data_IF_067047815105
#
_entry.id   IF_067047815105
#
_cell.length_a   1.000
_cell.length_b   1.000
_cell.length_c   1.000
_cell.angle_alpha   90.00
_cell.angle_beta   90.00
_cell.angle_gamma   90.00
#
_symmetry.space_group_name_H-M   'P 1'
#
loop_
_entity.id
_entity.type
_entity.pdbx_description
1 polymer ?
#
# COMPACT_ATOMS: atom_id res chain seq x y z
N UNK A 1 33.51 18.03 8.66
CA UNK A 1 33.31 17.01 9.54
C UNK A 1 31.94 17.29 9.97
N UNK A 2 31.67 18.02 10.99
CA UNK A 2 29.84 18.93 11.35
C UNK A 2 29.21 18.89 10.52
N UNK A 3 29.30 19.84 9.53
CA UNK A 3 28.65 20.24 8.30
C UNK A 3 28.23 19.18 7.60
N UNK A 4 29.36 17.94 7.32
CA UNK A 4 28.73 17.12 6.95
C UNK A 4 27.83 16.47 6.62
N UNK A 5 27.60 15.76 8.46
CA UNK A 5 26.76 15.04 9.16
C UNK A 5 25.37 15.44 9.04
N UNK A 6 24.87 17.02 8.94
CA UNK A 6 23.85 17.86 8.94
C UNK A 6 23.46 17.66 7.65
N UNK A 7 24.13 17.82 7.17
CA UNK A 7 24.21 17.57 5.64
C UNK A 7 23.36 15.95 5.07
N UNK A 8 24.24 15.15 5.52
CA UNK A 8 23.42 13.94 5.35
C UNK A 8 22.41 13.61 6.11
N UNK A 9 22.16 14.38 7.02
CA UNK A 9 20.67 14.23 7.66
C UNK A 9 19.86 14.82 7.14
N UNK A 10 19.99 16.23 6.61
CA UNK A 10 18.86 16.33 5.72
C UNK A 10 18.60 15.98 4.55
N UNK A 11 19.56 15.08 3.64
CA UNK A 11 19.68 15.06 2.74
C UNK A 11 18.60 13.25 2.71
N UNK A 12 19.01 12.72 3.93
CA UNK A 12 18.51 11.42 3.96
C UNK A 12 16.75 11.71 4.24
N UNK A 13 16.68 12.63 5.31
CA UNK A 13 15.34 13.29 5.59
C UNK A 13 14.55 13.51 4.25
N UNK A 14 15.01 14.72 3.49
CA UNK A 14 14.52 14.97 1.99
C UNK A 14 13.96 13.82 1.06
N UNK A 15 14.88 12.71 1.14
CA UNK A 15 14.53 11.55 0.35
C UNK A 15 13.51 10.54 0.21
N UNK A 16 13.50 10.48 2.08
CA UNK A 16 12.42 9.88 2.76
C UNK A 16 11.02 10.68 2.85
N UNK A 17 11.02 11.76 2.95
CA UNK A 17 10.04 12.91 2.79
C UNK A 17 9.14 12.88 0.97
N UNK A 18 10.09 12.20 0.09
CA UNK A 18 9.53 12.48 -1.24
C UNK A 18 9.88 10.84 -2.00
N UNK A 19 9.20 9.99 -1.67
CA UNK A 19 9.43 8.78 -2.31
C UNK A 19 9.14 9.06 -3.81
N UNK A 20 9.98 8.34 -4.80
CA UNK A 20 9.41 8.25 -5.94
C UNK A 20 9.18 9.66 -6.72
N UNK A 21 9.62 10.69 -6.33
CA UNK A 21 9.60 11.71 -7.24
C UNK A 21 11.43 11.86 -7.51
N UNK A 22 11.32 12.62 -8.68
CA UNK A 22 12.42 13.12 -10.02
C UNK A 22 12.61 14.22 -9.58
N UNK A 23 14.29 13.90 -8.57
CA UNK A 23 14.94 15.29 -7.77
C UNK A 23 15.77 15.59 -8.47
N UNK A 24 15.88 17.03 -9.02
CA UNK A 24 16.82 17.23 -9.75
C UNK A 24 18.49 17.49 -8.94
N UNK A 25 19.60 17.14 -9.22
CA UNK A 25 20.89 17.54 -8.63
C UNK A 25 20.73 18.74 -8.29
N UNK A 26 20.77 19.62 -9.20
CA UNK A 26 20.76 20.65 -9.12
C UNK A 26 20.18 21.69 -7.80
N UNK A 27 18.85 21.24 -7.86
CA UNK A 27 17.65 21.76 -7.27
C UNK A 27 18.35 21.59 -5.47
N UNK A 28 18.76 20.00 -5.34
CA UNK A 28 19.23 19.31 -3.97
C UNK A 28 20.91 20.13 -3.74
N UNK A 29 21.84 20.21 -4.84
CA UNK A 29 23.09 21.16 -4.79
C UNK A 29 22.44 22.42 -4.19
N UNK A 30 21.67 23.19 -4.52
CA UNK A 30 21.55 24.74 -4.14
C UNK A 30 20.71 24.30 -2.62
N UNK A 31 19.11 23.34 -2.67
CA UNK A 31 18.80 23.44 -1.34
C UNK A 31 19.76 22.94 -0.17
N UNK A 32 20.78 22.52 -0.52
CA UNK A 32 21.81 22.40 0.67
C UNK A 32 22.98 22.39 0.26
N UNK A 33 22.81 23.66 -0.37
CA UNK A 33 24.09 24.87 -0.26
C UNK A 33 25.61 24.15 -0.76
N UNK A 34 25.93 23.19 -1.23
CA UNK A 34 27.03 22.28 -2.19
C UNK A 34 27.32 21.95 -3.68
N UNK A 35 28.26 21.86 -3.77
CA UNK A 35 28.90 21.34 -5.18
C UNK A 35 28.04 20.00 -5.56
N UNK A 36 27.85 20.00 -6.89
CA UNK A 36 27.40 18.47 -7.39
C UNK A 36 28.05 17.28 -6.95
N UNK A 37 29.24 17.45 -6.98
CA UNK A 37 30.44 16.48 -6.69
C UNK A 37 30.54 16.13 -5.44
N UNK A 38 30.14 16.87 -4.17
CA UNK A 38 29.89 16.92 -3.22
C UNK A 38 28.72 16.20 -2.69
N UNK A 39 27.62 16.35 -3.63
CA UNK A 39 26.71 15.52 -3.41
C UNK A 39 26.64 14.25 -3.37
N UNK A 40 26.70 14.25 -4.62
CA UNK A 40 26.93 12.96 -5.21
C UNK A 40 27.71 11.87 -4.37
N UNK A 41 28.99 12.10 -3.65
CA UNK A 41 28.83 11.40 -2.91
C UNK A 41 28.19 11.05 -1.43
N UNK A 42 28.05 12.43 -0.98
CA UNK A 42 27.07 12.24 -0.34
C UNK A 42 25.58 11.62 -0.34
N UNK A 43 25.27 11.29 -1.68
CA UNK A 43 24.41 10.16 -2.32
C UNK A 43 24.18 9.00 -1.74
N UNK A 44 25.55 8.75 -2.88
CA UNK A 44 26.25 7.32 -2.16
C UNK A 44 26.19 6.69 -1.07
N UNK A 45 26.87 7.21 0.18
CA UNK A 45 26.31 6.96 1.56
C UNK A 45 25.36 6.89 2.00
N UNK A 46 24.64 7.56 1.63
CA UNK A 46 22.91 8.06 2.13
C UNK A 46 22.35 6.46 1.76
N UNK A 47 22.49 6.10 0.29
CA UNK A 47 22.14 5.08 -0.35
C UNK A 47 22.69 3.62 0.20
N UNK A 48 23.93 3.72 0.88
CA UNK A 48 24.43 2.41 1.27
C UNK A 48 23.71 2.68 2.86
N UNK A 49 23.55 3.11 3.43
CA UNK A 49 22.93 3.95 4.25
C UNK A 49 21.27 3.12 4.66
N UNK A 50 20.66 3.90 3.75
CA UNK A 50 19.24 3.55 4.02
C UNK A 50 19.02 1.78 3.02
N UNK A 51 20.33 1.63 2.03
CA UNK A 51 19.94 -0.09 1.76
C UNK A 51 20.70 -1.00 2.88
N UNK A 52 21.33 -0.72 3.40
CA UNK A 52 21.98 -1.43 5.07
C UNK A 52 20.61 -1.43 5.94
N UNK A 53 19.76 -0.51 6.27
CA UNK A 53 18.53 -0.33 6.79
C UNK A 53 17.50 -0.90 6.54
N UNK A 54 17.44 -1.60 5.17
CA UNK A 54 16.22 -2.04 4.51
C UNK A 54 14.97 -0.90 4.13
N UNK A 55 15.54 0.51 4.31
CA UNK A 55 14.54 1.70 4.23
C UNK A 55 14.45 1.69 2.71
N UNK A 56 15.62 1.49 1.82
CA UNK A 56 15.37 1.57 0.29
C UNK A 56 16.22 1.85 -0.12
N UNK A 57 16.45 2.41 -1.56
CA UNK A 57 17.24 2.78 -2.42
C UNK A 57 17.30 3.98 -3.09
N UNK A 58 18.41 4.47 -4.03
CA UNK A 58 18.07 6.01 -4.36
C UNK A 58 19.03 5.37 -5.66
N UNK A 59 17.89 5.94 -6.57
CA UNK A 59 18.16 5.55 -8.14
C UNK A 59 19.20 6.94 -8.62
N UNK A 60 20.02 6.24 -9.43
CA UNK A 60 20.65 8.01 -10.10
C UNK A 60 20.26 7.95 -11.48
N UNK A 61 19.55 8.50 -12.06
CA UNK A 61 19.30 9.03 -13.87
C UNK A 61 20.33 9.73 -14.12
N UNK A 62 21.13 9.43 -15.80
CA UNK A 62 21.92 9.77 -16.37
C UNK A 62 20.92 10.99 -17.20
N UNK A 63 21.41 11.97 -17.91
CA UNK A 63 20.98 12.78 -19.16
C UNK A 63 20.86 14.23 -18.66
N UNK A 64 19.53 15.18 -19.72
CA UNK A 64 19.01 16.33 -19.68
C UNK A 64 18.27 16.76 -18.34
N UNK A 65 17.12 15.78 -18.50
CA UNK A 65 16.51 15.44 -17.04
C UNK A 65 17.26 14.43 -15.97
N UNK A 66 18.07 14.64 -16.30
CA UNK A 66 18.47 13.17 -14.77
C UNK A 66 18.46 13.81 -13.69
N UNK A 67 18.83 12.92 -12.77
CA UNK A 67 18.55 13.37 -10.69
C UNK A 67 18.54 12.10 -10.16
N UNK A 68 17.96 11.89 -9.13
CA UNK A 68 18.06 10.89 -8.10
C UNK A 68 16.45 10.38 -8.03
N UNK A 69 16.25 9.44 -7.91
CA UNK A 69 14.97 8.38 -7.58
C UNK A 69 15.17 7.78 -5.86
N UNK A 70 14.79 7.98 -4.87
CA UNK A 70 14.56 7.46 -3.73
C UNK A 70 13.27 6.13 -4.17
N UNK A 71 13.38 5.27 -4.16
CA UNK A 71 12.58 4.02 -3.95
C UNK A 71 12.77 3.48 -2.62
N UNK A 72 11.55 3.54 -2.05
CA UNK A 72 11.21 2.78 -0.75
C UNK A 72 11.35 1.11 -0.66
N UNK A 73 12.29 0.92 0.16
CA UNK A 73 12.19 -0.07 0.57
C UNK A 73 11.40 -1.08 1.47
N UNK A 74 11.65 -2.33 1.84
CA UNK A 74 10.82 -2.81 3.27
C UNK A 74 11.94 -3.20 4.18
N UNK A 75 11.30 -2.76 5.32
CA UNK A 75 12.04 -3.23 6.37
C UNK A 75 10.91 -4.84 7.06
N UNK A 76 11.38 -5.85 6.53
CA UNK A 76 11.39 -7.17 6.64
C UNK A 76 10.90 -7.20 8.60
N UNK A 77 12.17 -6.63 9.37
CA UNK A 77 11.97 -6.69 10.55
C UNK A 77 10.60 -5.87 11.48
N UNK A 78 10.22 -4.80 10.94
CA UNK A 78 9.70 -3.98 11.15
C UNK A 78 8.11 -4.14 10.47
N UNK A 79 7.85 -5.22 9.51
CA UNK A 79 7.37 -6.03 8.50
C UNK A 79 6.53 -6.69 9.33
N UNK A 80 7.61 -8.02 9.78
CA UNK A 80 7.05 -9.53 10.75
C UNK A 80 6.41 -8.75 12.24
N UNK A 81 7.09 -7.85 12.65
CA UNK A 81 6.51 -7.21 14.16
C UNK A 81 5.25 -6.83 13.63
N UNK A 82 5.23 -6.17 12.81
CA UNK A 82 3.83 -5.31 12.86
C UNK A 82 3.10 -6.58 12.49
N UNK A 83 2.70 -7.40 11.49
CA UNK A 83 1.80 -8.68 11.13
C UNK A 83 1.65 -9.49 12.39
N UNK A 84 2.91 -9.97 13.63
CA UNK A 84 2.65 -10.17 14.43
C UNK A 84 1.73 -9.58 15.33
N UNK A 85 1.97 -8.38 15.61
CA UNK A 85 0.88 -7.50 17.05
C UNK A 85 -0.22 -6.97 15.94
N UNK A 86 -0.29 -7.09 14.82
CA UNK A 86 -1.96 -7.60 14.26
C UNK A 86 -2.51 -8.96 14.63
N UNK A 87 -2.03 -10.24 14.78
CA UNK A 87 -2.50 -11.48 14.65
C UNK A 87 -2.89 -11.39 16.12
N UNK A 88 -2.02 -10.78 16.97
CA UNK A 88 -1.86 -11.13 18.60
C UNK A 88 -3.44 -10.63 18.75
N UNK A 89 -3.75 -8.62 18.31
CA UNK A 89 -4.37 -8.08 18.64
C UNK A 89 -6.36 -8.79 18.12
N UNK A 90 -6.01 -8.93 17.00
CA UNK A 90 -7.08 -9.63 16.31
C UNK A 90 -7.92 -11.05 16.51
N UNK A 91 -6.97 -12.16 17.15
CA UNK A 91 -7.01 -13.46 18.56
C UNK A 91 -7.90 -12.93 19.71
N UNK A 92 -7.81 -11.61 20.04
CA UNK A 92 -8.79 -11.22 21.13
C UNK A 92 -10.12 -11.95 21.45
N UNK A 93 -10.41 -11.97 22.39
CA UNK A 93 -11.70 -12.49 22.39
C UNK A 93 -12.84 -12.16 22.01
N UNK A 94 -13.07 -10.43 22.24
CA UNK A 94 -13.98 -9.59 22.25
C UNK A 94 -13.88 -8.88 20.68
N UNK A 95 -12.89 -9.37 19.75
CA UNK A 95 -12.58 -8.43 18.09
C UNK A 95 -13.62 -9.81 17.53
N UNK A 96 -14.38 -10.97 17.46
CA UNK A 96 -15.32 -11.60 17.24
C UNK A 96 -16.64 -10.59 17.74
N UNK A 97 -17.56 -9.96 16.59
CA UNK A 97 -18.61 -9.01 16.70
C UNK A 97 -19.63 -10.79 16.94
N UNK A 98 -20.72 -10.40 17.22
CA UNK A 98 -22.03 -11.35 17.71
C UNK A 98 -22.84 -11.81 15.97
N UNK A 99 -22.81 -10.93 14.94
CA UNK A 99 -22.94 -11.73 13.57
C UNK A 99 -21.53 -12.00 13.15
N UNK A 100 -20.63 -12.49 13.78
CA UNK A 100 -19.63 -13.59 13.19
C UNK A 100 -18.79 -12.42 12.38
N UNK A 101 -18.37 -11.38 12.33
CA UNK A 101 -17.58 -10.53 11.84
C UNK A 101 -16.22 -10.22 13.17
N UNK A 102 -15.02 -9.98 12.10
CA UNK A 102 -13.88 -9.60 12.76
C UNK A 102 -13.65 -7.94 13.31
N UNK A 103 -13.78 -7.06 14.61
CA UNK A 103 -13.57 -5.74 14.76
C UNK A 103 -12.27 -5.36 14.61
N UNK A 104 -11.98 -4.89 13.05
CA UNK A 104 -10.85 -4.15 13.17
C UNK A 104 -10.60 -2.60 12.99
N UNK A 105 -12.04 -2.45 13.31
CA UNK A 105 -11.46 -0.69 13.21
C UNK A 105 -10.63 0.24 13.82
N UNK A 106 -10.66 -0.29 15.11
CA UNK A 106 -10.02 0.37 15.66
C UNK A 106 -8.24 0.46 15.00
N UNK A 107 -7.63 -0.72 14.52
CA UNK A 107 -6.71 -0.96 14.54
C UNK A 107 -6.28 -0.65 12.88
N UNK A 108 -7.01 -0.38 12.32
CA UNK A 108 -7.29 0.06 10.96
C UNK A 108 -6.94 1.74 10.86
N UNK A 109 -7.57 2.57 11.73
CA UNK A 109 -7.42 3.65 12.08
C UNK A 109 -5.85 4.12 13.10
N UNK A 110 -5.20 2.90 13.31
CA UNK A 110 -3.94 3.75 13.97
C UNK A 110 -2.69 3.26 13.22
N UNK A 111 -2.23 4.47 12.55
CA UNK A 111 -0.87 4.72 11.46
C UNK A 111 0.54 3.62 11.80
N UNK A 112 0.70 3.49 12.94
CA UNK A 112 1.96 2.91 13.80
C UNK A 112 1.35 1.70 13.35
N UNK A 113 -0.04 1.10 13.25
CA UNK A 113 -0.75 -0.60 12.86
C UNK A 113 -0.73 -1.08 11.31
N UNK A 114 -1.24 -0.03 10.55
CA UNK A 114 -1.80 0.40 9.09
C UNK A 114 -0.14 0.53 8.31
N UNK A 115 0.43 1.44 8.97
CA UNK A 115 1.17 1.97 7.88
C UNK A 115 2.51 0.91 7.38
N UNK A 116 2.80 0.01 8.36
CA UNK A 116 3.88 -1.22 8.26
C UNK A 116 3.17 -2.55 7.40
N UNK A 117 1.82 -2.56 7.51
CA UNK A 117 1.51 -3.49 6.70
C UNK A 117 1.04 -2.42 5.12
N UNK A 118 1.06 -1.50 5.21
CA UNK A 118 0.46 -1.13 3.73
C UNK A 118 1.44 -1.32 3.05
N UNK A 119 2.98 -0.72 3.86
CA UNK A 119 4.35 -0.88 3.11
C UNK A 119 4.59 -2.56 2.09
N UNK A 120 3.90 -3.38 3.07
CA UNK A 120 4.49 -4.58 2.77
C UNK A 120 3.25 -5.38 1.53
N UNK A 121 2.16 -4.40 1.97
CA UNK A 121 1.21 -4.60 0.72
C UNK A 121 1.45 -4.54 -0.17
N UNK A 122 2.02 -2.90 -0.25
CA UNK A 122 2.86 -2.72 -1.56
C UNK A 122 3.82 -3.10 -2.60
N UNK A 123 4.39 -3.77 -1.48
CA UNK A 123 5.81 -3.96 -2.22
C UNK A 123 6.24 -5.18 -3.44
N UNK A 124 4.94 -6.09 -3.48
CA UNK A 124 4.70 -6.78 -4.77
C UNK A 124 4.11 -5.73 -6.02
N UNK A 125 4.22 -4.63 -5.60
CA UNK A 125 3.57 -3.67 -6.61
C UNK A 125 4.59 -2.54 -6.87
N UNK A 126 6.06 -2.54 -6.07
CA UNK A 126 7.09 -1.72 -6.16
C UNK A 126 7.55 -1.57 -7.97
N UNK A 127 7.93 -3.24 -8.32
CA UNK A 127 8.24 -2.93 -9.71
C UNK A 127 7.33 -2.88 -10.53
N UNK A 128 6.20 -2.31 -10.66
CA UNK A 128 4.89 -2.14 -11.50
C UNK A 128 4.69 -1.11 -11.69
N UNK A 129 4.42 -0.81 -12.88
CA UNK A 129 3.75 0.79 -13.20
C UNK A 129 2.18 0.91 -12.50
N UNK A 130 2.05 1.37 -11.38
CA UNK A 130 1.03 1.61 -10.90
C UNK A 130 0.37 2.96 -10.49
N UNK A 131 -0.45 3.24 -11.62
CA UNK A 131 -0.94 5.17 -11.39
C UNK A 131 -1.39 5.58 -10.41
N UNK A 132 -2.22 4.70 -9.72
CA UNK A 132 -3.44 4.86 -8.29
C UNK A 132 -3.69 3.30 -7.51
N UNK A 133 -3.42 3.86 -6.41
CA UNK A 133 -4.84 2.87 -5.37
C UNK A 133 -6.12 3.24 -5.38
N UNK A 134 -7.00 2.08 -5.94
CA UNK A 134 -8.04 2.78 -5.20
C UNK A 134 -8.75 1.48 -4.47
N UNK A 135 -9.55 2.09 -3.42
CA UNK A 135 -10.75 1.17 -2.64
C UNK A 135 -11.27 2.03 -2.18
N UNK A 136 -12.85 0.91 -1.83
CA UNK A 136 -14.16 1.34 -1.38
C UNK A 136 -14.20 2.15 -0.42
N UNK A 137 -15.16 3.23 0.31
CA UNK A 137 -14.86 3.34 1.09
C UNK A 137 -16.01 2.51 2.32
N UNK A 138 -15.63 2.58 3.87
CA UNK A 138 -14.12 3.60 4.10
C UNK A 138 -13.35 2.94 4.62
N UNK A 139 -13.23 1.84 5.52
CA UNK A 139 -12.30 1.11 6.36
C UNK A 139 -11.09 0.76 5.49
N UNK A 140 -11.19 0.79 3.84
CA UNK A 140 -10.00 0.15 3.26
C UNK A 140 -9.12 1.30 3.21
N UNK A 141 -9.57 2.51 3.63
CA UNK A 141 -8.79 4.04 3.09
C UNK A 141 -7.82 4.12 3.72
N UNK A 142 -7.69 3.94 5.21
CA UNK A 142 -6.11 4.06 5.57
C UNK A 142 -4.94 2.75 4.99
N UNK A 143 -5.33 1.96 5.13
CA UNK A 143 -4.44 0.67 4.16
C UNK A 143 -4.30 1.43 2.79
N UNK A 144 -4.93 1.59 2.50
CA UNK A 144 -4.96 2.48 1.09
C UNK A 144 -3.75 3.64 0.79
N UNK A 145 -4.22 4.68 1.61
CA UNK A 145 -2.90 5.75 1.83
C UNK A 145 -1.69 4.56 2.40
N UNK A 146 -1.54 4.30 2.93
CA UNK A 146 -0.42 3.88 3.12
C UNK A 146 0.13 2.69 2.16
N UNK A 147 -0.30 1.78 1.31
CA UNK A 147 0.33 1.81 -0.46
C UNK A 147 0.61 2.45 -0.78
N UNK A 148 -0.52 3.33 -1.06
CA UNK A 148 -0.15 4.41 -2.18
C UNK A 148 0.79 5.35 -1.81
N UNK A 149 1.57 5.21 -0.74
CA UNK A 149 2.86 6.48 -0.24
C UNK A 149 4.50 5.83 -0.60
N UNK A 150 4.59 4.27 -0.58
CA UNK A 150 5.80 3.45 -0.73
C UNK A 150 5.64 3.59 -2.65
N UNK A 151 4.67 3.47 -2.98
CA UNK A 151 3.96 3.58 -4.58
C UNK A 151 4.38 4.92 -5.38
N UNK A 152 4.47 6.26 -4.95
CA UNK A 152 4.00 7.30 -4.89
C UNK A 152 3.19 7.47 -5.87
N UNK A 153 2.11 7.19 -5.27
CA UNK A 153 0.81 7.53 -6.10
C UNK A 153 -0.59 7.87 -5.44
N UNK A 154 -1.21 8.60 -6.09
CA UNK A 154 -2.58 9.00 -5.12
C UNK A 154 -3.47 7.65 -5.15
N UNK A 155 -4.52 8.22 -4.18
CA UNK A 155 -5.76 7.07 -3.63
C UNK A 155 -7.12 7.84 -4.34
N UNK A 156 -7.77 6.66 -5.34
CA UNK A 156 -8.91 7.08 -5.84
C UNK A 156 -10.03 6.71 -5.11
N UNK A 157 -10.72 7.09 -4.47
CA UNK A 157 -11.90 6.55 -3.57
C UNK A 157 -13.42 6.52 -4.63
N UNK A 158 -13.58 5.42 -4.24
CA UNK A 158 -15.04 4.58 -4.93
C UNK A 158 -15.96 4.20 -3.99
N UNK A 159 -17.38 5.14 -3.96
CA UNK A 159 -18.23 5.64 -3.06
C UNK A 159 -19.21 4.88 -3.06
N UNK A 160 -19.94 4.08 -2.05
CA UNK A 160 -21.02 3.31 -2.07
C UNK A 160 -22.23 3.79 -2.96
N UNK A 161 -22.37 5.54 -2.61
CA UNK A 161 -23.33 6.18 -3.25
C UNK A 161 -22.80 7.61 -4.20
N UNK A 162 -22.95 8.06 -5.21
CA UNK A 162 -22.88 9.50 -5.93
C UNK A 162 -22.88 10.09 -4.92
N UNK A 163 -22.00 11.55 -5.10
CA UNK A 163 -22.49 12.76 -4.59
C UNK A 163 -22.43 13.35 -5.47
N UNK A 164 -23.28 14.26 -5.33
CA UNK A 164 -23.36 15.64 -6.13
C UNK A 164 -22.21 16.56 -6.46
N UNK A 165 -21.81 16.79 -5.32
CA UNK A 165 -20.66 17.54 -5.22
C UNK A 165 -19.46 16.91 -6.05
N UNK A 166 -19.63 15.83 -6.01
CA UNK A 166 -18.49 14.85 -6.82
C UNK A 166 -18.43 15.28 -8.24
N UNK A 167 -19.98 15.32 -8.81
CA UNK A 167 -20.26 15.56 -10.81
C UNK A 167 -20.94 14.42 -11.20
N UNK A 168 -20.55 13.71 -12.23
CA UNK A 168 -21.04 13.21 -13.14
C UNK A 168 -19.92 11.71 -12.63
N UNK A 169 -21.17 10.77 -12.67
CA UNK A 169 -20.06 9.43 -11.89
C UNK A 169 -20.99 8.45 -12.63
N UNK A 170 -20.38 6.94 -12.64
CA UNK A 170 -20.52 6.12 -12.83
C UNK A 170 -20.71 4.90 -11.69
N UNK A 171 -22.02 4.49 -11.96
CA UNK A 171 -22.27 3.73 -10.86
C UNK A 171 -22.24 1.68 -11.78
N UNK A 172 -22.20 1.06 -10.31
CA UNK A 172 -22.65 -0.05 -10.26
C UNK A 172 -23.42 -0.69 -9.37
N UNK A 173 -23.73 -2.32 -9.37
CA UNK A 173 -24.87 -2.80 -8.82
C UNK A 173 -24.02 -4.44 -8.41
N UNK A 174 -23.85 -4.72 -7.35
CA UNK A 174 -22.93 -5.50 -7.10
C UNK A 174 -23.07 -6.50 -5.74
N UNK A 175 -23.19 -7.66 -5.62
CA UNK A 175 -23.78 -8.72 -4.35
C UNK A 175 -22.70 -8.71 -3.64
N UNK A 176 -23.14 -8.21 -2.51
CA UNK A 176 -22.03 -7.63 -1.44
C UNK A 176 -21.68 -9.37 -0.54
N UNK A 177 -20.67 -10.27 -0.43
CA UNK A 177 -20.51 -11.68 0.30
C UNK A 177 -20.35 -11.25 1.27
N UNK A 178 -19.92 -10.08 2.79
CA UNK A 178 -20.40 -10.29 3.66
C UNK A 178 -21.96 -9.63 4.52
N UNK A 179 -22.73 -9.02 3.82
CA UNK A 179 -24.21 -8.76 3.45
C UNK A 179 -24.85 -9.82 3.26
N UNK A 180 -24.81 -10.56 2.08
CA UNK A 180 -25.20 -11.18 1.57
C UNK A 180 -26.77 -10.14 0.56
N UNK A 181 -26.63 -8.47 0.51
CA UNK A 181 -27.62 -7.89 -0.04
C UNK A 181 -26.77 -7.21 -1.35
N UNK A 182 -27.59 -6.61 -2.10
CA UNK A 182 -27.21 -5.96 -3.49
C UNK A 182 -26.66 -3.94 -2.92
N UNK A 183 -25.30 -3.86 -3.03
CA UNK A 183 -24.79 -2.93 -2.63
C UNK A 183 -24.23 -2.08 -4.30
N UNK A 184 -24.38 -0.51 -3.95
CA UNK A 184 -24.14 0.24 -5.36
C UNK A 184 -22.31 0.54 -4.74
N UNK A 185 -21.92 0.82 -6.28
CA UNK A 185 -20.74 1.38 -5.67
C UNK A 185 -20.78 2.47 -6.96
N UNK A 186 -20.36 3.71 -6.94
CA UNK A 186 -20.02 4.68 -7.85
C UNK A 186 -18.61 5.52 -7.49
N UNK A 187 -18.21 5.80 -8.75
CA UNK A 187 -17.21 6.51 -9.29
C UNK A 187 -17.29 8.13 -9.78
N UNK A 188 -16.47 9.10 -9.92
CA UNK A 188 -16.89 10.05 -10.46
C UNK A 188 -15.91 9.88 -11.44
N UNK A 189 -16.15 10.51 -13.04
CA UNK A 189 -15.73 10.78 -14.25
C UNK A 189 -14.44 11.00 -14.08
N UNK A 190 -14.21 11.71 -13.19
CA UNK A 190 -12.78 12.96 -13.32
C UNK A 190 -11.90 12.08 -12.07
N UNK A 191 -12.09 11.43 -11.09
CA UNK A 191 -11.39 10.59 -10.52
C UNK A 191 -10.29 9.65 -11.36
N UNK A 192 -10.73 9.30 -12.15
CA UNK A 192 -9.25 8.42 -12.50
C UNK A 192 -8.89 8.71 -13.91
N UNK A 193 -7.73 8.57 -14.66
CA UNK A 193 -7.66 8.69 -15.79
C UNK A 193 -7.75 7.42 -16.53
N UNK A 194 -8.04 7.70 -18.05
CA UNK A 194 -8.46 6.34 -18.67
C UNK A 194 -7.23 6.01 -19.23
N UNK A 195 -7.28 4.50 -18.95
CA UNK A 195 -6.01 3.61 -19.32
C UNK A 195 -5.47 3.62 -18.12
N UNK A 196 -5.77 4.06 -16.82
CA UNK A 196 -5.07 3.90 -15.61
C UNK A 196 -4.77 2.47 -15.37
N UNK A 197 -3.81 1.83 -14.97
CA UNK A 197 -3.16 0.66 -14.04
C UNK A 197 -3.42 0.95 -12.47
N UNK A 198 -4.17 -0.06 -11.52
CA UNK A 198 -4.76 0.74 -10.60
C UNK A 198 -4.70 -0.71 -9.44
N UNK A 199 -3.73 -0.35 -8.63
CA UNK A 199 -4.17 -1.61 -7.31
C UNK A 199 -5.23 -1.20 -6.30
N UNK A 200 -5.95 -1.89 -6.43
CA UNK A 200 -7.52 -1.98 -5.56
C UNK A 200 -7.35 -2.59 -4.22
N UNK A 201 -7.35 -1.97 -2.66
CA UNK A 201 -7.17 -2.09 -1.52
C UNK A 201 -8.14 -2.34 -0.87
N UNK A 202 -8.04 -3.05 -0.09
CA UNK A 202 -9.48 -3.57 0.59
C UNK A 202 -9.21 -3.87 2.37
N UNK A 203 -9.84 -3.77 3.15
CA UNK A 203 -9.43 -4.22 4.63
C UNK A 203 -10.13 -5.60 4.40
N UNK A 204 -10.86 -5.86 4.16
CA UNK A 204 -11.36 -7.65 4.13
C UNK A 204 -11.81 -8.29 2.92
N UNK A 205 -11.63 -9.40 2.87
CA UNK A 205 -12.05 -10.45 1.77
C UNK A 205 -12.63 -11.29 1.97
N UNK A 206 -14.21 -11.89 1.54
CA UNK A 206 -14.72 -13.33 1.52
C UNK A 206 -14.54 -13.97 0.25
N UNK A 207 -15.00 -13.67 -0.54
CA UNK A 207 -15.09 -14.27 -2.08
C UNK A 207 -14.73 -13.48 -3.38
N UNK A 208 -14.57 -12.25 -2.70
CA UNK A 208 -14.22 -10.98 -3.48
C UNK A 208 -14.94 -10.46 -4.57
N UNK A 209 -16.16 -10.49 -3.95
CA UNK A 209 -17.67 -10.19 -4.69
C UNK A 209 -17.02 -8.33 -5.13
N UNK A 210 -16.71 -7.59 -3.80
CA UNK A 210 -16.57 -6.56 -4.18
C UNK A 210 -15.11 -5.84 -4.58
N UNK A 211 -14.24 -6.76 -4.50
CA UNK A 211 -12.65 -6.47 -5.46
C UNK A 211 -13.74 -6.41 -7.27
N UNK A 212 -14.45 -7.54 -7.13
CA UNK A 212 -15.14 -7.87 -8.76
C UNK A 212 -15.58 -6.90 -9.12
N UNK A 213 -16.54 -6.16 -8.65
CA UNK A 213 -16.93 -5.38 -8.75
C UNK A 213 -16.35 -3.96 -8.47
N UNK A 214 -15.50 -3.53 -7.82
CA UNK A 214 -14.76 -2.40 -7.95
C UNK A 214 -13.86 -2.26 -9.56
N UNK A 215 -13.24 -4.41 -9.83
CA UNK A 215 -12.27 -3.88 -10.89
C UNK A 215 -13.31 -4.08 -12.35
N UNK A 216 -14.72 -4.12 -12.48
CA UNK A 216 -15.96 -4.37 -13.12
C UNK A 216 -16.09 -2.23 -13.26
N UNK A 217 -16.39 -1.96 -12.37
CA UNK A 217 -16.41 -0.30 -12.09
C UNK A 217 -14.96 0.32 -12.57
N UNK A 218 -14.19 0.18 -12.30
CA UNK A 218 -12.35 0.69 -13.15
C UNK A 218 -12.61 0.66 -14.37
N UNK A 219 -12.93 -0.68 -14.57
CA UNK A 219 -12.80 -0.80 -16.04
C UNK A 219 -14.04 -0.48 -17.14
N UNK A 220 -15.31 0.17 -16.58
CA UNK A 220 -16.37 1.37 -17.24
C UNK A 220 -14.75 3.04 -18.04
N UNK A 221 -13.77 3.20 -17.32
CA UNK A 221 -12.68 3.94 -17.41
C UNK A 221 -11.57 3.74 -18.46
N UNK A 222 -11.90 2.04 -18.72
CA UNK A 222 -10.54 2.03 -19.19
C UNK A 222 -9.42 1.31 -18.86
N UNK A 223 -9.76 1.22 -17.38
CA UNK A 223 -8.62 1.31 -16.51
C UNK A 223 -8.14 -0.25 -16.44
N UNK A 224 -6.98 -0.90 -15.93
CA UNK A 224 -6.83 -2.46 -15.55
C UNK A 224 -6.28 -2.30 -14.06
N UNK A 225 -7.02 -3.21 -13.55
CA UNK A 225 -6.20 -3.97 -12.20
C UNK A 225 -5.31 -4.24 -12.16
N UNK A 226 -3.83 -3.68 -11.97
CA UNK A 226 -2.73 -4.96 -11.70
C UNK A 226 -3.07 -5.57 -10.92
N UNK A 227 -3.91 -5.60 -9.33
CA UNK A 227 -3.69 -6.75 -8.77
C UNK A 227 -4.60 -6.18 -7.21
N UNK A 228 -5.22 -6.88 -6.42
CA UNK A 228 -5.77 -6.59 -5.73
C UNK A 228 -5.16 -6.67 -3.94
N UNK A 229 -4.95 -5.83 -3.11
CA UNK A 229 -4.20 -6.53 -2.32
C UNK A 229 -5.54 -6.17 -0.88
N UNK A 230 -4.93 -7.06 -0.09
CA UNK A 230 -6.61 -6.95 1.03
C UNK A 230 -5.83 -7.45 2.59
N UNK A 231 -5.88 -6.71 3.61
CA UNK A 231 -5.16 -6.85 4.54
C UNK A 231 -5.80 -8.57 5.63
N UNK A 232 -7.07 -8.67 5.17
CA UNK A 232 -7.89 -10.42 6.14
C UNK A 232 -8.41 -10.74 4.92
N UNK A 233 -8.32 -12.26 3.98
CA UNK A 233 -8.74 -12.94 3.97
C UNK A 233 -9.27 -14.02 4.27
N UNK A 234 -10.74 -14.25 4.23
CA UNK A 234 -11.03 -15.93 4.58
C UNK A 234 -10.43 -16.48 3.87
N UNK A 235 -9.95 -17.83 4.60
CA UNK A 235 -9.79 -19.36 3.78
C UNK A 235 -11.12 -19.97 2.84
N UNK A 236 -12.06 -19.60 3.43
CA UNK A 236 -13.61 -19.95 2.67
C UNK A 236 -14.25 -19.24 2.15
N UNK A 237 -14.52 -19.22 0.95
CA UNK A 237 -14.50 -20.24 0.19
C UNK A 237 -12.93 -20.33 -0.75
N UNK A 238 -12.15 -21.42 -0.61
CA UNK A 238 -10.95 -21.32 -1.86
C UNK A 238 -10.86 -21.07 -2.68
N UNK A 239 -11.86 -21.02 -3.36
CA UNK A 239 -11.89 -20.40 -5.44
C UNK A 239 -12.96 -19.13 -4.76
N UNK A 240 -11.78 -17.81 -5.42
CA UNK A 240 -11.97 -16.45 -5.12
C UNK A 240 -12.59 -16.10 -6.25
N UNK A 241 -13.28 -14.95 -6.23
CA UNK A 241 -13.60 -14.20 -8.05
C UNK A 241 -12.72 -13.66 -8.15
N UNK A 242 -11.44 -13.56 -7.95
CA UNK A 242 -10.05 -12.99 -8.39
C UNK A 242 -9.04 -13.88 -8.03
N UNK A 243 -8.72 -13.91 -9.31
CA UNK A 243 -7.21 -14.99 -9.26
C UNK A 243 -5.70 -14.02 -8.64
N UNK A 244 -5.76 -12.86 -9.07
CA UNK A 244 -4.89 -11.84 -8.46
C UNK A 244 -4.97 -11.46 -7.32
N UNK A 245 -4.80 -12.12 -6.45
CA UNK A 245 -4.74 -10.72 -5.16
C UNK A 245 -3.97 -11.14 -3.87
N UNK A 246 -3.31 -10.58 -3.18
CA UNK A 246 -2.35 -10.45 -1.88
C UNK A 246 -3.05 -10.33 -0.62
N UNK A 247 -3.49 -11.32 0.09
CA UNK A 247 -3.67 -11.03 1.69
C UNK A 247 -2.53 -10.87 2.65
N UNK A 248 -2.61 -10.31 3.75
CA UNK A 248 -1.29 -10.34 4.44
C UNK A 248 -2.03 -11.07 5.53
N UNK A 249 -3.16 -11.32 5.82
CA UNK A 249 -4.08 -12.08 6.92
C UNK A 249 -4.37 -13.15 6.41
N UNK A 250 -5.11 -14.36 6.81
CA UNK A 250 -5.95 -15.44 6.34
C UNK A 250 -6.96 -15.76 7.84
N UNK A 251 -8.01 -15.48 7.96
CA UNK A 251 -8.90 -16.15 8.74
C UNK A 251 -9.75 -17.32 8.36
N UNK A 252 -9.43 -18.51 9.59
CA UNK A 252 -9.86 -19.55 9.58
C UNK A 252 -11.21 -19.38 10.69
N UNK A 253 -12.43 -19.42 9.63
CA UNK A 253 -13.68 -19.12 10.92
C UNK A 253 -13.69 -20.05 11.48
N UNK A 254 -13.39 -21.57 11.47
CA UNK A 254 -13.60 -22.92 12.33
C UNK A 254 -12.73 -22.90 13.32
N UNK A 255 -11.68 -21.97 13.50
CA UNK A 255 -10.35 -22.26 14.44
C UNK A 255 -10.34 -21.60 15.43
N UNK A 256 -9.64 -21.96 16.94
CA UNK A 256 -9.46 -21.69 18.11
C UNK A 256 -8.16 -20.27 17.47
N UNK A 257 -7.85 -19.29 17.84
CA UNK A 257 -7.15 -18.20 17.08
C UNK A 257 -7.00 -18.37 15.65
N UNK A 258 -8.14 -18.38 14.87
CA UNK A 258 -7.63 -18.49 13.60
C UNK A 258 -7.06 -17.16 12.51
N UNK A 259 -6.75 -16.48 13.09
CA UNK A 259 -6.10 -15.37 11.96
C UNK A 259 -5.12 -15.85 12.29
N UNK A 260 -4.08 -16.13 10.87
CA UNK A 260 -2.70 -16.13 10.32
C UNK A 260 -1.56 -15.39 9.52
N UNK A 261 -0.89 -15.14 9.42
CA UNK A 261 0.06 -14.47 8.17
C UNK A 261 -0.42 -14.85 7.48
N UNK A 262 -0.33 -14.74 6.27
CA UNK A 262 -0.77 -15.32 4.70
C UNK A 262 0.89 -16.08 4.36
N UNK A 263 0.91 -16.75 3.68
CA UNK A 263 2.10 -17.78 3.49
C UNK A 263 2.89 -16.63 2.59
N UNK A 264 2.61 -15.80 1.51
CA UNK A 264 3.98 -14.80 0.82
C UNK A 264 4.32 -13.97 1.86
N UNK A 265 3.57 -13.25 2.71
CA UNK A 265 3.27 -12.10 3.74
C UNK A 265 4.91 -12.81 4.73
N UNK A 266 4.22 -13.44 5.03
CA UNK A 266 5.38 -14.61 6.22
C UNK A 266 6.84 -15.02 5.66
N UNK A 267 6.40 -15.20 4.54
CA UNK A 267 8.02 -16.01 4.01
C UNK A 267 8.53 -14.23 3.35
N UNK A 268 8.37 -13.57 3.11
CA UNK A 268 8.66 -12.26 2.22
C UNK A 268 9.76 -11.73 3.35
N UNK A 269 8.58 -11.83 4.75
CA UNK A 269 9.36 -11.48 5.97
C UNK A 269 10.28 -11.89 6.64
N UNK A 270 10.81 -13.48 6.51
CA UNK A 270 12.11 -14.09 6.85
C UNK A 270 13.06 -13.66 6.24
N UNK A 271 13.80 -13.08 7.60
CA UNK A 271 15.21 -11.97 7.12
C UNK A 271 15.80 -14.13 7.00
N UNK A 272 17.08 -14.08 5.99
CA UNK A 272 18.06 -14.84 5.51
C UNK A 272 18.89 -14.96 6.82
N UNK A 273 18.98 -15.83 7.92
CA UNK A 273 20.07 -15.77 8.66
C UNK A 273 21.36 -15.68 7.84
N UNK A 274 22.11 -14.95 7.85
CA UNK A 274 23.06 -14.84 6.91
C UNK A 274 24.23 -16.09 7.44
N UNK A 275 24.53 -17.25 7.47
CA UNK A 275 25.34 -18.02 7.52
C UNK A 275 27.01 -17.65 7.16
#
# INVERSE_FOLDING_TARGET
MRERYKRLIVLAAYLLDHPRDQLSLTELSSLLQVAKSTLSEDLMFVKGVLEAAGHGTVLTQVGVQGGVVYIPGLDRVRARNSLQKWVDRLVEPDRLTPDGFLYMTDLLFDPDLVDPLGELLAFPFTNLHVDSVATVETKGIPLAMACARPLGTEVVLIRRHSRLSEGSAVSINYLSGSSRRIQSMSLSRRALKPGSSVLFVDDFMKAGGTARAAADLLGEFGATVVGVGVLVATKDPANKLIDRFWSLLEWHENAPSGVVPSEWANALCRVREES
#
